data_IF_523112890262
#
_entry.id   IF_523112890262
#
_cell.length_a   1.000
_cell.length_b   1.000
_cell.length_c   1.000
_cell.angle_alpha   90.00
_cell.angle_beta   90.00
_cell.angle_gamma   90.00
#
_symmetry.space_group_name_H-M   'P 1'
#
loop_
_entity.id
_entity.type
_entity.pdbx_description
1 polymer ?
#
# COMPACT_ATOMS: atom_id res chain seq x y z
N UNK A 1 38.62 -34.53 -2.90
CA UNK A 1 37.85 -34.40 -2.30
C UNK A 1 36.90 -32.72 -2.37
N UNK A 2 35.57 -33.08 -3.09
CA UNK A 2 34.91 -31.97 -3.74
C UNK A 2 33.29 -32.64 -3.31
N UNK A 3 33.42 -33.05 -2.25
CA UNK A 3 31.56 -33.94 -1.67
C UNK A 3 30.22 -32.84 -1.87
N UNK A 4 30.96 -31.73 -1.39
CA UNK A 4 30.42 -30.15 -1.02
C UNK A 4 29.53 -29.69 -2.25
N UNK A 5 31.02 -30.21 -3.90
CA UNK A 5 29.95 -29.69 -5.03
C UNK A 5 29.32 -30.67 -5.30
N UNK A 6 29.57 -31.83 -5.68
CA UNK A 6 28.59 -32.87 -5.76
C UNK A 6 27.17 -32.78 -5.23
N UNK A 7 26.87 -32.54 -4.03
CA UNK A 7 25.61 -31.94 -3.22
C UNK A 7 25.02 -31.05 -3.50
N UNK A 8 25.79 -30.09 -3.66
CA UNK A 8 25.05 -28.63 -4.23
C UNK A 8 24.38 -28.70 -5.66
N UNK A 9 25.14 -29.66 -6.40
CA UNK A 9 24.87 -29.69 -7.86
C UNK A 9 24.00 -30.84 -8.28
N UNK A 10 23.50 -31.48 -6.86
CA UNK A 10 22.39 -32.43 -6.77
C UNK A 10 21.13 -31.65 -6.45
N UNK A 11 21.45 -30.78 -5.42
CA UNK A 11 20.62 -29.82 -4.64
C UNK A 11 20.23 -28.74 -5.45
N UNK A 12 20.54 -28.39 -6.16
CA UNK A 12 20.34 -26.96 -7.06
C UNK A 12 19.61 -27.21 -8.46
N UNK A 13 19.38 -28.61 -8.60
CA UNK A 13 18.45 -29.26 -10.16
C UNK A 13 17.46 -28.53 -9.70
N UNK A 14 16.91 -27.41 -10.56
CA UNK A 14 15.52 -26.61 -10.56
C UNK A 14 13.84 -27.83 -10.58
N UNK A 15 13.85 -28.17 -8.91
CA UNK A 15 12.75 -29.44 -8.45
C UNK A 15 11.32 -28.56 -9.69
N UNK A 16 11.03 -28.83 -10.36
CA UNK A 16 9.91 -28.82 -10.77
C UNK A 16 8.81 -28.88 -10.86
N UNK A 17 8.92 -27.93 -9.23
CA UNK A 17 7.45 -27.59 -8.44
C UNK A 17 7.85 -25.53 -8.18
N UNK A 18 8.14 -25.91 -9.57
CA UNK A 18 7.77 -24.38 -9.98
C UNK A 18 6.04 -24.03 -9.81
N UNK A 19 6.10 -24.16 -8.73
CA UNK A 19 4.43 -23.46 -8.68
C UNK A 19 4.60 -21.79 -9.41
N UNK A 20 3.91 -21.46 -9.92
CA UNK A 20 3.72 -20.09 -10.50
C UNK A 20 4.26 -19.35 -9.31
N UNK A 21 5.62 -18.44 -9.55
CA UNK A 21 5.51 -17.35 -8.66
C UNK A 21 4.39 -16.60 -8.47
N UNK A 22 3.63 -16.30 -9.65
CA UNK A 22 2.62 -15.83 -9.65
C UNK A 22 1.51 -15.72 -8.60
N UNK A 23 1.64 -16.74 -7.93
CA UNK A 23 0.91 -17.05 -6.42
C UNK A 23 1.85 -16.62 -5.17
N UNK A 24 2.96 -16.48 -5.34
CA UNK A 24 3.59 -15.67 -4.60
C UNK A 24 3.83 -14.34 -4.13
N UNK A 25 3.74 -13.59 -5.68
CA UNK A 25 3.36 -12.03 -6.00
C UNK A 25 2.20 -11.64 -4.94
N UNK A 26 1.01 -12.75 -5.93
CA UNK A 26 -0.26 -12.29 -5.33
C UNK A 26 -0.35 -12.61 -3.74
N UNK A 27 0.18 -13.58 -3.60
CA UNK A 27 -0.30 -13.84 -1.41
C UNK A 27 0.98 -12.72 -0.77
N UNK A 28 1.66 -12.15 -1.30
CA UNK A 28 2.49 -10.32 -1.05
C UNK A 28 1.44 -9.86 -1.17
N UNK A 29 1.00 -9.42 -2.66
CA UNK A 29 0.14 -8.22 -2.76
C UNK A 29 -1.08 -8.00 -2.18
N UNK A 30 -1.28 -9.21 -1.50
CA UNK A 30 -2.97 -9.74 -0.91
C UNK A 30 -2.97 -8.39 0.10
N UNK A 31 -1.78 -8.01 0.79
CA UNK A 31 -1.87 -6.94 1.76
C UNK A 31 -2.52 -5.93 1.83
N UNK A 32 -3.93 -5.53 1.96
CA UNK A 32 -4.77 -4.52 1.67
C UNK A 32 -4.75 -3.84 0.77
N UNK A 33 -5.13 -4.76 -0.66
CA UNK A 33 -5.57 -3.83 -1.80
C UNK A 33 -6.08 -2.23 -1.74
N UNK A 34 -5.22 -1.36 -2.06
CA UNK A 34 -5.68 0.02 -2.17
C UNK A 34 -6.93 0.28 -2.93
N UNK A 35 -7.63 0.95 -1.91
CA UNK A 35 -9.07 1.29 -2.27
C UNK A 35 -9.11 2.87 -1.58
N UNK A 36 -9.03 3.59 -2.73
CA UNK A 36 -9.46 5.24 -2.76
C UNK A 36 -10.41 5.59 -1.56
N UNK A 37 -11.46 4.66 -1.61
CA UNK A 37 -12.48 5.13 -0.74
C UNK A 37 -12.33 4.92 1.02
N UNK A 38 -11.06 3.87 0.85
CA UNK A 38 -10.25 3.46 2.68
C UNK A 38 -9.32 4.46 2.47
N UNK A 39 -8.77 4.92 1.87
CA UNK A 39 -7.61 6.45 1.99
C UNK A 39 -8.68 7.12 2.69
N UNK A 40 -9.56 7.80 1.87
CA UNK A 40 -10.45 8.97 1.97
C UNK A 40 -10.93 8.59 3.61
N UNK A 41 -11.18 7.80 4.02
CA UNK A 41 -12.30 8.13 4.81
C UNK A 41 -10.92 7.99 6.06
N UNK A 42 -9.98 6.86 5.73
CA UNK A 42 -8.65 7.10 6.95
C UNK A 42 -8.12 8.67 7.51
N UNK A 43 -7.91 9.26 6.21
CA UNK A 43 -7.34 10.36 6.13
C UNK A 43 -8.78 11.16 6.79
N UNK A 44 -9.56 11.28 6.39
CA UNK A 44 -10.72 12.12 7.23
C UNK A 44 -10.95 12.01 8.66
N UNK A 45 -10.48 10.84 9.27
CA UNK A 45 -10.59 10.92 10.47
C UNK A 45 -9.19 11.11 11.10
N UNK A 46 -8.22 11.00 10.53
CA UNK A 46 -7.28 11.87 10.78
C UNK A 46 -6.92 12.78 11.16
N UNK A 47 -7.33 13.91 10.03
CA UNK A 47 -7.39 15.11 9.82
C UNK A 47 -8.45 15.85 11.10
N UNK A 48 -9.88 14.78 11.37
CA UNK A 48 -10.44 15.27 12.45
C UNK A 48 -9.67 15.18 13.61
N UNK A 49 -9.59 13.75 13.93
CA UNK A 49 -9.03 13.51 15.43
C UNK A 49 -7.73 14.07 15.61
N UNK A 50 -6.79 14.58 15.15
CA UNK A 50 -5.76 15.24 15.26
C UNK A 50 -6.27 16.98 15.22
N UNK A 51 -7.41 17.32 14.66
CA UNK A 51 -7.48 18.94 14.64
C UNK A 51 -6.62 19.14 13.24
N UNK A 52 -6.40 18.57 12.29
CA UNK A 52 -5.40 19.02 11.18
C UNK A 52 -6.10 20.41 10.32
N UNK A 53 -5.85 20.91 10.03
CA UNK A 53 -6.10 22.28 9.02
C UNK A 53 -6.70 21.24 7.51
N UNK A 54 -7.69 21.47 7.22
CA UNK A 54 -7.91 20.36 6.01
C UNK A 54 -7.33 20.58 4.67
N UNK A 55 -6.90 21.35 4.50
CA UNK A 55 -5.53 21.77 3.61
C UNK A 55 -4.62 20.48 3.18
N UNK A 56 -4.30 19.91 4.75
CA UNK A 56 -2.97 19.06 4.63
C UNK A 56 -3.04 18.06 3.76
N UNK A 57 -4.35 17.79 3.48
CA UNK A 57 -4.45 16.68 1.83
C UNK A 57 -3.61 17.34 0.92
N UNK A 58 -3.43 18.27 0.41
CA UNK A 58 -3.07 18.98 -0.47
C UNK A 58 -1.64 19.27 -0.17
N UNK A 59 -1.16 19.22 0.94
CA UNK A 59 0.21 19.25 0.99
C UNK A 59 1.55 18.74 0.30
N UNK A 60 2.12 18.76 -0.73
CA UNK A 60 3.10 18.09 -1.30
C UNK A 60 3.94 17.19 -0.88
N UNK A 61 4.50 17.20 0.12
CA UNK A 61 5.16 16.64 0.94
C UNK A 61 3.91 15.01 1.22
N UNK A 62 2.62 15.62 1.97
CA UNK A 62 2.22 14.47 1.87
C UNK A 62 1.65 13.44 1.11
N UNK A 63 1.51 14.18 -0.19
CA UNK A 63 1.21 13.66 -1.31
C UNK A 63 2.26 12.83 -1.94
N UNK A 64 3.40 13.20 -1.92
CA UNK A 64 5.01 12.39 -2.17
C UNK A 64 4.57 11.07 -0.93
N UNK A 65 4.35 11.28 0.18
CA UNK A 65 4.20 9.81 0.85
C UNK A 65 3.38 8.94 0.60
N UNK A 66 1.87 9.52 0.19
CA UNK A 66 1.28 8.69 -0.28
C UNK A 66 1.55 8.19 -1.35
N UNK A 67 1.86 8.60 -2.65
CA UNK A 67 2.46 7.94 -3.31
C UNK A 67 3.50 7.33 -4.23
N UNK A 68 4.44 7.25 -2.69
CA UNK A 68 5.75 6.55 -2.14
C UNK A 68 5.21 4.72 -2.16
N UNK A 69 3.95 5.05 -1.16
CA UNK A 69 3.11 3.80 -0.76
C UNK A 69 2.56 3.39 -2.04
N UNK A 70 1.91 4.02 -2.86
CA UNK A 70 0.84 3.82 -3.90
C UNK A 70 1.01 5.13 -5.20
N UNK A 71 1.47 4.47 -6.30
CA UNK A 71 1.79 5.94 -7.23
C UNK A 71 0.60 6.20 -7.87
N UNK A 72 -0.63 5.17 -7.68
CA UNK A 72 -1.74 5.58 -8.92
C UNK A 72 -3.01 5.90 -7.37
N UNK A 73 -2.02 6.49 -5.97
CA UNK A 73 -3.05 7.11 -4.91
C UNK A 73 -2.82 8.65 -4.97
N UNK A 74 -4.42 9.01 -5.24
CA UNK A 74 -4.86 10.16 -5.52
C UNK A 74 -5.63 10.84 -4.12
N UNK A 75 -5.27 12.02 -3.69
CA UNK A 75 -5.59 12.56 -2.39
C UNK A 75 -6.64 13.43 -2.64
N UNK A 76 -7.70 13.44 -1.91
CA UNK A 76 -8.63 14.72 -2.28
C UNK A 76 -8.56 15.68 -1.59
N UNK A 77 -9.36 17.03 -2.68
CA UNK A 77 -9.44 17.89 -1.89
C UNK A 77 -9.88 19.05 -0.73
N UNK A 78 -8.88 19.79 -0.22
CA UNK A 78 -9.60 20.25 0.75
C UNK A 78 -11.27 20.37 1.10
N UNK A 79 -11.89 20.70 0.20
CA UNK A 79 -13.22 21.12 0.02
C UNK A 79 -13.76 20.04 0.11
N UNK A 80 -13.45 19.16 -0.48
CA UNK A 80 -13.46 17.55 -0.07
C UNK A 80 -13.83 16.87 1.39
N UNK A 81 -12.38 17.23 1.64
CA UNK A 81 -12.43 16.95 2.80
C UNK A 81 -13.53 17.43 3.95
N UNK A 82 -13.32 18.62 4.21
CA UNK A 82 -14.35 19.50 4.78
C UNK A 82 -15.93 18.95 4.80
N UNK A 83 -16.30 18.37 3.60
CA UNK A 83 -17.54 17.88 2.95
C UNK A 83 -18.11 16.44 3.76
N UNK A 84 -16.74 16.08 3.41
CA UNK A 84 -17.06 14.31 4.59
C UNK A 84 -16.67 14.46 5.66
N UNK A 85 -15.96 15.42 6.76
CA UNK A 85 -16.23 15.59 7.98
C UNK A 85 -17.71 15.70 7.92
N UNK A 86 -18.19 17.16 7.61
CA UNK A 86 -19.56 17.42 7.59
C UNK A 86 -20.83 15.83 7.69
N UNK A 87 -20.15 15.22 6.52
CA UNK A 87 -20.61 13.63 6.48
C UNK A 87 -21.16 13.02 7.51
N UNK A 88 -19.64 12.65 7.95
CA UNK A 88 -19.70 12.05 9.44
C UNK A 88 -19.93 12.49 10.61
N UNK A 89 -19.87 13.80 10.69
CA UNK A 89 -20.38 14.49 12.23
C UNK A 89 -21.80 14.86 12.50
N UNK A 90 -22.71 15.03 11.04
CA UNK A 90 -23.99 15.32 10.76
C UNK A 90 -24.91 14.38 12.71
#
# INVERSE_FOLDING_TARGET
TTSNLLNHQRDCSPKSDLRPQQGLMRSFASGSTYKREKLRILTTLWVTRRRHPFRIVQDPEFQEIIRLLNPLAHTHSARTQARDIRCLYK
#
